data_IF_308376765240
#
_entry.id   IF_308376765240
#
_cell.length_a   1.000
_cell.length_b   1.000
_cell.length_c   1.000
_cell.angle_alpha   90.00
_cell.angle_beta   90.00
_cell.angle_gamma   90.00
#
_symmetry.space_group_name_H-M   'P 1'
#
loop_
_entity.id
_entity.type
_entity.pdbx_description
1 polymer ?
#
# COMPACT_ATOMS: atom_id res chain seq x y z
N UNK A 1 8.51 -1.15 -21.76
CA UNK A 1 7.98 -0.32 -20.60
C UNK A 1 6.69 -0.64 -19.83
N UNK A 2 6.33 -1.46 -19.17
CA UNK A 2 5.09 -1.92 -18.55
C UNK A 2 4.74 -0.98 -17.77
N UNK A 3 3.91 -0.14 -17.61
CA UNK A 3 3.03 0.72 -16.74
C UNK A 3 2.08 0.05 -16.74
N UNK A 4 2.21 -0.03 -14.88
CA UNK A 4 0.99 -0.72 -14.15
C UNK A 4 -0.19 -0.15 -14.35
N UNK A 5 -1.12 -0.86 -15.29
CA UNK A 5 -2.11 -0.28 -15.47
C UNK A 5 -3.04 -0.13 -14.43
N UNK A 6 -3.72 0.55 -13.82
CA UNK A 6 -4.46 0.34 -12.25
C UNK A 6 -6.28 -0.16 -12.73
N UNK A 7 -6.37 -0.14 -13.48
CA UNK A 7 -7.62 -0.68 -14.26
C UNK A 7 -8.08 -1.63 -14.68
N UNK A 8 -7.77 -2.84 -14.24
CA UNK A 8 -8.72 -3.96 -14.83
C UNK A 8 -9.47 -4.11 -13.77
N UNK A 9 -10.98 -3.65 -13.83
CA UNK A 9 -11.81 -3.84 -12.20
C UNK A 9 -12.32 -5.28 -12.39
N UNK A 10 -11.91 -6.16 -12.20
CA UNK A 10 -11.89 -7.56 -11.95
C UNK A 10 -13.05 -7.76 -11.30
N UNK A 11 -14.08 -9.10 -11.88
CA UNK A 11 -15.46 -9.70 -11.98
C UNK A 11 -15.23 -9.63 -10.29
N UNK A 12 -16.22 -9.02 -9.72
CA UNK A 12 -16.96 -9.28 -8.41
C UNK A 12 -17.18 -10.91 -8.39
N UNK A 13 -16.69 -11.64 -7.57
CA UNK A 13 -16.82 -13.13 -7.13
C UNK A 13 -17.31 -12.99 -5.87
N UNK A 14 -18.49 -13.54 -5.38
CA UNK A 14 -19.49 -14.05 -4.14
C UNK A 14 -18.15 -14.88 -3.07
N UNK A 15 -18.80 -14.16 -2.40
CA UNK A 15 -17.18 -15.02 -1.23
C UNK A 15 -18.23 -14.83 0.27
N UNK A 16 -18.03 -16.34 0.59
CA UNK A 16 -18.82 -16.49 2.30
C UNK A 16 -18.30 -15.78 3.45
N UNK A 17 -18.47 -14.95 4.28
CA UNK A 17 -17.44 -14.06 5.17
C UNK A 17 -17.86 -14.40 6.61
N UNK A 18 -17.49 -14.58 7.49
CA UNK A 18 -18.08 -14.30 8.99
C UNK A 18 -18.39 -13.11 9.30
N UNK A 19 -19.04 -12.19 9.93
CA UNK A 19 -18.99 -11.43 10.30
C UNK A 19 -19.87 -11.11 11.70
N UNK A 20 -19.51 -10.73 12.88
CA UNK A 20 -20.04 -10.26 13.60
C UNK A 20 -21.43 -9.47 13.66
N UNK A 21 -22.46 -10.72 15.00
CA UNK A 21 -24.52 -10.39 14.16
C UNK A 21 -24.39 -8.89 14.56
N UNK A 22 -23.86 -8.50 15.50
CA UNK A 22 -24.26 -7.30 16.25
C UNK A 22 -23.79 -5.51 15.38
N UNK A 23 -22.36 -6.37 14.20
CA UNK A 23 -22.05 -5.31 13.47
C UNK A 23 -22.87 -5.37 12.58
N UNK A 24 -23.17 -6.41 11.95
CA UNK A 24 -24.37 -6.54 10.79
C UNK A 24 -25.80 -6.39 10.87
N UNK A 25 -26.45 -6.05 12.66
CA UNK A 25 -27.53 -6.19 12.93
C UNK A 25 -27.59 -4.21 13.10
N UNK A 26 -26.74 -3.80 13.44
CA UNK A 26 -26.10 -2.33 13.14
C UNK A 26 -26.08 -1.79 11.76
N UNK A 27 -25.47 -2.16 10.70
CA UNK A 27 -25.39 -2.20 9.62
C UNK A 27 -26.70 -2.30 9.09
N UNK A 28 -27.73 -3.01 9.07
CA UNK A 28 -28.74 -3.11 8.62
C UNK A 28 -29.68 -1.99 8.82
N UNK A 29 -30.14 -1.29 9.85
CA UNK A 29 -30.87 -1.10 10.94
C UNK A 29 -30.29 0.87 10.20
N UNK A 30 -29.32 0.68 9.93
CA UNK A 30 -28.62 1.90 9.32
C UNK A 30 -28.94 1.99 7.58
N UNK A 31 -29.26 0.76 7.27
CA UNK A 31 -29.35 0.75 5.41
C UNK A 31 -28.13 0.37 5.09
N UNK A 32 -27.10 0.24 5.29
CA UNK A 32 -25.94 0.00 4.71
C UNK A 32 -25.93 -0.91 4.00
N UNK A 33 -24.79 -0.76 2.77
CA UNK A 33 -24.59 -1.89 1.90
C UNK A 33 -23.39 -2.44 2.53
N UNK A 34 -23.42 -3.45 3.87
CA UNK A 34 -22.66 -4.63 3.88
C UNK A 34 -21.74 -5.31 3.02
N UNK A 35 -21.92 -5.60 1.85
CA UNK A 35 -21.05 -6.49 0.57
C UNK A 35 -19.98 -4.94 0.15
N UNK A 36 -20.63 -3.36 0.15
CA UNK A 36 -19.87 -2.67 -0.17
C UNK A 36 -18.64 -2.09 1.16
N UNK A 37 -18.94 -2.24 1.48
CA UNK A 37 -18.77 -1.68 3.25
C UNK A 37 -17.30 -2.78 3.24
N UNK A 38 -17.96 -4.05 3.21
CA UNK A 38 -17.28 -5.08 3.52
C UNK A 38 -15.70 -5.18 2.19
N UNK A 39 -15.74 -5.07 0.68
CA UNK A 39 -15.25 -4.58 -0.10
C UNK A 39 -14.26 -3.25 0.13
N UNK A 40 -14.90 -2.09 0.73
CA UNK A 40 -13.83 -1.33 0.82
C UNK A 40 -12.55 -1.14 2.13
N UNK A 41 -13.16 -2.12 3.34
CA UNK A 41 -12.34 -2.48 4.88
C UNK A 41 -11.12 -3.56 3.81
N UNK A 42 -11.67 -4.38 2.81
CA UNK A 42 -10.33 -5.50 2.43
C UNK A 42 -9.15 -4.94 1.65
N UNK A 43 -10.30 -3.27 0.63
CA UNK A 43 -9.14 -2.73 -0.41
C UNK A 43 -8.17 -1.96 1.00
N UNK A 44 -8.39 -1.50 1.94
CA UNK A 44 -7.63 -0.80 2.88
C UNK A 44 -7.10 -1.49 3.96
N UNK A 45 -7.25 -2.62 4.00
CA UNK A 45 -6.32 -3.63 4.74
C UNK A 45 -5.34 -4.00 3.38
N UNK A 46 -5.15 -4.46 2.50
CA UNK A 46 -4.28 -4.76 1.37
C UNK A 46 -3.95 -3.78 1.07
N UNK A 47 -3.71 -2.52 0.60
CA UNK A 47 -3.20 -1.13 1.28
C UNK A 47 -2.28 -1.00 1.96
N UNK A 48 -2.83 -1.03 3.60
CA UNK A 48 -1.65 -1.14 4.54
C UNK A 48 -0.95 -2.21 4.63
N UNK A 49 -1.33 -3.45 4.14
CA UNK A 49 -0.03 -4.86 4.01
C UNK A 49 0.73 -4.91 3.31
N UNK A 50 0.58 -3.98 1.91
CA UNK A 50 1.47 -3.75 1.20
C UNK A 50 2.30 -2.79 1.36
N UNK A 51 1.99 -1.68 2.08
CA UNK A 51 3.13 -0.79 2.68
C UNK A 51 3.67 -1.08 3.87
N UNK A 52 3.30 -1.91 4.67
CA UNK A 52 4.40 -2.06 5.77
C UNK A 52 5.47 -3.52 4.83
N UNK A 53 5.01 -4.26 3.94
CA UNK A 53 5.34 -5.26 2.97
C UNK A 53 6.78 -4.51 2.52
N UNK A 54 6.09 -3.18 1.75
CA UNK A 54 7.51 -1.83 0.54
C UNK A 54 8.17 -1.76 1.77
N UNK A 55 8.03 -1.61 3.13
CA UNK A 55 8.64 -0.34 4.28
C UNK A 55 10.01 -1.48 4.47
N UNK A 56 9.20 -3.10 4.64
CA UNK A 56 9.96 -4.11 5.02
C UNK A 56 11.07 -4.12 4.20
N UNK A 57 10.87 -4.17 2.95
CA UNK A 57 11.85 -4.93 1.44
C UNK A 57 12.43 -3.37 1.80
N UNK A 58 12.54 -2.13 1.72
CA UNK A 58 12.94 -1.23 1.30
C UNK A 58 14.13 -0.97 2.24
N UNK A 59 13.99 -1.39 3.60
CA UNK A 59 14.42 -0.90 4.88
C UNK A 59 15.92 -1.31 4.30
N UNK A 60 16.56 -2.81 3.89
CA UNK A 60 17.90 -3.49 3.34
C UNK A 60 18.24 -2.39 2.11
N UNK A 61 17.65 -2.07 1.13
CA UNK A 61 17.71 -1.17 -0.23
C UNK A 61 18.36 -0.25 0.05
N UNK A 62 17.91 0.97 1.20
CA UNK A 62 17.96 2.14 1.67
C UNK A 62 19.17 1.99 2.31
N UNK A 63 19.71 0.92 3.34
CA UNK A 63 20.61 1.28 3.87
C UNK A 63 22.24 0.21 2.97
N UNK A 64 21.68 -0.44 2.08
CA UNK A 64 22.73 -0.57 0.76
C UNK A 64 23.08 0.56 -0.11
N UNK A 65 22.02 1.55 -0.37
CA UNK A 65 22.20 2.88 -1.21
C UNK A 65 23.04 3.70 0.08
N UNK A 66 22.68 4.00 0.97
CA UNK A 66 23.93 5.01 1.85
C UNK A 66 24.89 4.73 2.15
N UNK A 67 25.30 3.29 2.27
CA UNK A 67 26.70 3.06 1.90
C UNK A 67 27.84 3.25 0.88
N UNK A 68 27.09 3.42 -0.07
CA UNK A 68 27.40 3.74 -1.75
C UNK A 68 27.78 5.72 -1.37
N UNK A 69 27.03 5.96 -1.42
CA UNK A 69 27.60 7.70 -0.91
C UNK A 69 28.48 7.72 0.23
N UNK A 70 29.24 7.18 0.86
CA UNK A 70 29.99 7.53 1.95
C UNK A 70 31.68 7.48 1.06
N UNK A 71 31.63 6.25 0.21
CA UNK A 71 32.90 6.08 -0.51
C UNK A 71 33.39 6.26 -1.47
N UNK A 72 32.39 7.28 -2.97
CA UNK A 72 32.47 7.51 -3.73
C UNK A 72 32.63 9.02 -3.77
N UNK A 73 33.62 9.23 -3.89
CA UNK A 73 34.02 11.03 -3.89
C UNK A 73 33.33 11.16 -5.08
N UNK A 74 32.54 12.50 -4.60
CA UNK A 74 31.64 13.40 -5.46
C UNK A 74 32.24 13.15 -6.78
N UNK A 75 31.85 12.69 -7.99
CA UNK A 75 32.68 13.09 -9.54
C UNK A 75 31.96 14.47 -9.67
N UNK A 76 31.32 15.25 -9.33
CA UNK A 76 31.38 16.14 -9.11
C UNK A 76 31.14 17.01 -7.74
N UNK A 77 31.96 18.51 -8.39
CA UNK A 77 31.75 18.98 -7.22
C UNK A 77 30.63 19.68 -7.77
N UNK A 78 29.63 19.73 -6.81
CA UNK A 78 28.69 21.28 -7.22
C UNK A 78 29.05 22.66 -6.97
N UNK A 79 28.57 22.95 -7.92
CA UNK A 79 28.12 24.82 -7.83
C UNK A 79 27.62 25.47 -6.67
N UNK A 80 27.30 24.98 -6.05
CA UNK A 80 26.53 25.39 -4.91
C UNK A 80 26.80 25.43 -3.48
N UNK A 81 28.32 24.26 -3.43
CA UNK A 81 29.05 24.17 -2.51
C UNK A 81 29.87 24.99 -2.19
N UNK A 82 30.63 26.29 -3.22
CA UNK A 82 31.35 26.88 -3.39
C UNK A 82 30.58 28.45 -2.96
N UNK A 83 30.68 28.69 -1.67
CA UNK A 83 30.28 30.48 -1.50
C UNK A 83 30.95 31.06 0.06
#
# INVERSE_FOLDING_TARGET
MYGFSDQEVSKRRPVNLTIREDILDEARSLKLNTSKAAEMGIINAVREARSQEWLEKNRDALLAHNRRIDKEEPLLTPDWVSG
#
